data_IF_961511249888
#
_entry.id   IF_961511249888
#
_cell.length_a   1.000
_cell.length_b   1.000
_cell.length_c   1.000
_cell.angle_alpha   90.00
_cell.angle_beta   90.00
_cell.angle_gamma   90.00
#
_symmetry.space_group_name_H-M   'P 1'
#
loop_
_entity.id
_entity.type
_entity.pdbx_description
1 polymer ?
#
# COMPACT_ATOMS: atom_id res chain seq x y z
N UNK A 1 -16.85 -22.75 -5.77
CA UNK A 1 -15.90 -21.79 -4.56
C UNK A 1 -16.90 -20.37 -3.60
N UNK A 2 -16.80 -20.40 -2.88
CA UNK A 2 -17.76 -19.16 -2.38
C UNK A 2 -17.09 -18.22 -2.39
N UNK A 3 -17.33 -16.84 -3.13
CA UNK A 3 -16.48 -15.70 -3.80
C UNK A 3 -17.06 -14.92 -2.48
N UNK A 4 -16.15 -14.47 -2.10
CA UNK A 4 -16.04 -13.09 -0.56
C UNK A 4 -17.25 -12.45 -1.11
N UNK A 5 -17.72 -12.03 -2.41
CA UNK A 5 -18.65 -11.42 -2.99
C UNK A 5 -20.02 -11.85 -2.16
N UNK A 6 -19.82 -12.86 -1.78
CA UNK A 6 -21.26 -13.85 -0.98
C UNK A 6 -21.41 -12.90 0.61
N UNK A 7 -20.56 -12.40 1.22
CA UNK A 7 -20.21 -11.50 1.97
C UNK A 7 -20.35 -12.25 3.50
N UNK A 8 -19.68 -13.46 3.57
CA UNK A 8 -20.27 -14.66 4.73
C UNK A 8 -21.71 -15.20 4.69
N UNK A 9 -22.56 -15.18 3.86
CA UNK A 9 -24.30 -15.25 3.64
C UNK A 9 -24.62 -13.56 4.65
N UNK A 10 -24.04 -12.62 5.25
CA UNK A 10 -24.47 -11.60 5.69
C UNK A 10 -24.86 -10.72 4.66
N UNK A 11 -25.94 -9.64 5.03
CA UNK A 11 -26.45 -8.86 4.45
C UNK A 11 -25.14 -7.73 4.64
N UNK A 12 -25.34 -6.70 3.71
CA UNK A 12 -24.23 -5.36 3.46
C UNK A 12 -24.42 -5.02 4.99
N UNK A 13 -25.63 -4.55 5.62
CA UNK A 13 -25.86 -3.84 6.63
C UNK A 13 -24.97 -4.47 7.87
N UNK A 14 -24.94 -5.80 8.11
CA UNK A 14 -24.90 -6.43 8.98
C UNK A 14 -23.20 -6.57 8.84
N UNK A 15 -22.83 -6.62 7.75
CA UNK A 15 -21.22 -6.83 6.94
C UNK A 15 -20.61 -5.90 7.96
N UNK A 16 -21.27 -3.99 7.86
CA UNK A 16 -20.67 -3.09 8.02
C UNK A 16 -21.04 -3.02 9.58
N UNK A 17 -22.53 -3.51 10.38
CA UNK A 17 -22.11 -2.89 11.84
C UNK A 17 -21.41 -4.29 12.55
N UNK A 18 -20.58 -5.48 11.93
CA UNK A 18 -19.97 -6.24 12.40
C UNK A 18 -18.30 -5.68 12.47
N UNK A 19 -18.12 -5.35 11.20
CA UNK A 19 -16.92 -4.52 10.67
C UNK A 19 -16.96 -3.32 11.35
N UNK A 20 -17.82 -2.86 12.14
CA UNK A 20 -17.60 -1.93 12.75
C UNK A 20 -17.11 -1.86 14.41
N UNK A 21 -18.13 -3.00 14.70
CA UNK A 21 -17.48 -3.46 16.33
C UNK A 21 -16.12 -3.80 16.71
N UNK A 22 -15.64 -4.75 15.28
CA UNK A 22 -14.20 -4.90 15.33
C UNK A 22 -13.12 -3.93 15.03
N UNK A 23 -13.58 -2.99 14.73
CA UNK A 23 -12.51 -1.95 14.39
C UNK A 23 -12.12 -1.48 15.60
N UNK A 24 -13.28 -1.14 16.57
CA UNK A 24 -13.03 -1.22 18.24
C UNK A 24 -12.24 -1.90 19.10
N UNK A 25 -12.97 -3.46 18.29
CA UNK A 25 -12.27 -4.86 19.71
C UNK A 25 -10.58 -4.49 19.13
N UNK A 26 -10.37 -4.18 17.69
CA UNK A 26 -9.05 -4.81 17.20
C UNK A 26 -7.93 -3.27 17.66
N UNK A 27 -8.73 -2.41 18.07
CA UNK A 27 -8.06 -1.20 18.20
C UNK A 27 -7.44 -0.58 17.08
N UNK A 28 -7.96 -0.49 15.78
CA UNK A 28 -7.66 -0.23 14.43
C UNK A 28 -6.86 1.37 14.46
N UNK A 29 -7.82 2.35 15.33
CA UNK A 29 -7.48 3.82 15.36
C UNK A 29 -5.75 3.58 15.85
N UNK A 30 -5.62 3.04 17.20
CA UNK A 30 -4.18 2.70 17.94
C UNK A 30 -3.37 2.40 17.07
N UNK A 31 -3.44 1.22 15.79
CA UNK A 31 -2.81 0.24 15.47
C UNK A 31 -2.62 1.68 13.59
N UNK A 32 -3.26 2.19 13.65
CA UNK A 32 -3.23 3.13 12.37
C UNK A 32 -2.27 4.26 12.72
N UNK A 33 -2.19 4.87 14.17
CA UNK A 33 -1.12 5.72 14.77
C UNK A 33 0.41 4.80 14.76
N UNK A 34 0.37 4.02 15.15
CA UNK A 34 1.50 3.18 15.21
C UNK A 34 1.93 3.13 13.44
N UNK A 35 1.03 2.64 12.44
CA UNK A 35 1.71 2.55 11.21
C UNK A 35 1.90 3.87 10.42
N UNK A 36 1.30 5.38 11.58
CA UNK A 36 1.81 6.38 10.78
C UNK A 36 2.65 6.63 10.97
N UNK A 37 3.54 6.15 12.34
CA UNK A 37 5.23 6.76 12.98
C UNK A 37 5.67 5.58 12.20
N UNK A 38 5.40 4.35 11.72
CA UNK A 38 6.90 3.74 11.25
C UNK A 38 6.74 4.13 9.50
N UNK A 39 5.71 4.63 9.03
CA UNK A 39 4.99 5.12 7.65
C UNK A 39 5.89 6.47 7.44
N UNK A 40 6.06 7.34 8.38
CA UNK A 40 6.74 8.52 8.71
C UNK A 40 8.41 8.05 8.46
N UNK A 41 8.40 7.19 9.74
CA UNK A 41 10.49 6.75 9.32
C UNK A 41 10.69 6.05 8.61
N UNK A 42 9.75 5.29 7.53
CA UNK A 42 10.21 5.03 6.40
C UNK A 42 10.26 5.62 5.40
N UNK A 43 9.98 6.29 5.28
CA UNK A 43 9.44 7.86 3.79
C UNK A 43 11.38 8.56 3.45
N UNK A 44 11.88 8.10 4.59
CA UNK A 44 13.34 9.10 4.27
C UNK A 44 14.43 7.67 3.42
N UNK A 45 14.32 6.48 4.44
CA UNK A 45 14.65 5.35 3.19
C UNK A 45 14.39 5.35 2.46
N UNK A 46 13.07 4.77 1.99
CA UNK A 46 12.48 4.42 1.17
C UNK A 46 12.76 5.34 0.08
N UNK A 47 12.95 7.02 -0.04
CA UNK A 47 13.08 7.94 -1.05
C UNK A 47 14.32 7.31 -1.33
N UNK A 48 15.26 7.20 -0.55
CA UNK A 48 16.94 7.50 -0.35
C UNK A 48 17.20 5.97 -1.43
N UNK A 49 16.09 4.86 -1.32
CA UNK A 49 16.23 3.56 -2.38
C UNK A 49 16.25 3.88 -3.62
N UNK A 50 14.50 4.83 -3.81
CA UNK A 50 14.02 5.16 -5.09
C UNK A 50 15.21 5.89 -5.87
N UNK A 51 16.01 6.92 -5.56
CA UNK A 51 16.81 7.13 -5.47
C UNK A 51 17.94 6.33 -6.24
N UNK A 52 18.61 6.24 -5.35
CA UNK A 52 19.61 5.26 -5.66
C UNK A 52 19.57 3.97 -6.47
N UNK A 53 18.23 3.49 -6.96
CA UNK A 53 17.89 2.45 -8.09
C UNK A 53 17.65 3.22 -9.36
N UNK A 54 17.15 4.47 -9.34
CA UNK A 54 17.12 4.97 -10.36
C UNK A 54 18.31 5.56 -10.85
N UNK A 55 19.45 5.61 -10.14
CA UNK A 55 20.85 6.53 -10.54
C UNK A 55 21.61 5.04 -10.79
N UNK A 56 21.23 3.73 -10.78
CA UNK A 56 21.99 2.47 -10.65
C UNK A 56 21.01 2.05 -12.36
N UNK A 57 19.81 2.34 -12.21
CA UNK A 57 19.42 1.97 -13.79
C UNK A 57 19.40 2.39 -14.96
N UNK A 58 19.75 3.90 -14.62
CA UNK A 58 19.52 5.22 -15.89
C UNK A 58 21.32 5.57 -16.28
N UNK A 59 22.24 4.47 -15.75
CA UNK A 59 23.51 4.86 -15.92
C UNK A 59 24.05 6.14 -15.87
N UNK A 60 25.63 6.16 -16.03
CA UNK A 60 26.33 7.02 -15.38
C UNK A 60 26.36 8.33 -16.53
N UNK A 61 25.71 9.64 -15.86
CA UNK A 61 25.48 10.54 -17.04
C UNK A 61 24.04 10.93 -18.01
N UNK A 62 22.99 10.22 -17.16
CA UNK A 62 22.00 10.34 -17.88
C UNK A 62 21.07 11.55 -17.48
N UNK A 63 20.69 12.07 -18.35
CA UNK A 63 19.81 13.33 -18.36
C UNK A 63 18.48 12.75 -17.49
N UNK A 64 18.26 11.67 -17.13
CA UNK A 64 17.00 11.27 -16.30
C UNK A 64 17.37 11.63 -14.64
N UNK A 65 18.63 10.91 -14.59
CA UNK A 65 19.10 11.27 -13.04
C UNK A 65 19.30 12.41 -12.68
N UNK A 66 20.45 13.21 -13.92
CA UNK A 66 20.27 15.13 -13.23
C UNK A 66 18.60 15.58 -12.92
N UNK A 67 17.75 15.46 -14.01
CA UNK A 67 16.19 15.40 -13.80
C UNK A 67 15.69 15.40 -12.13
N UNK A 68 15.80 14.03 -12.03
CA UNK A 68 15.33 13.40 -10.57
C UNK A 68 16.12 14.03 -9.34
N UNK A 69 17.77 14.27 -9.38
CA UNK A 69 18.35 15.16 -8.25
C UNK A 69 17.79 16.54 -8.38
N UNK A 70 17.93 17.25 -9.29
CA UNK A 70 17.66 18.42 -9.53
C UNK A 70 16.07 18.52 -9.24
N UNK A 71 15.09 17.57 -9.67
CA UNK A 71 13.91 18.07 -8.97
C UNK A 71 13.41 17.77 -7.50
N UNK A 72 14.38 16.88 -6.53
CA UNK A 72 14.62 16.32 -5.15
C UNK A 72 15.17 17.53 -4.83
N UNK A 73 16.12 17.98 -5.17
CA UNK A 73 16.73 19.20 -4.83
C UNK A 73 16.15 20.37 -4.69
N UNK A 74 14.79 20.93 -5.28
CA UNK A 74 14.06 21.59 -5.24
C UNK A 74 12.76 21.53 -3.91
N UNK A 75 12.62 20.49 -3.80
CA UNK A 75 11.44 19.92 -2.78
C UNK A 75 12.23 19.51 -1.34
N UNK A 76 13.43 19.42 -1.48
CA UNK A 76 14.17 19.21 -0.30
C UNK A 76 14.86 20.72 0.96
N UNK A 77 14.19 20.55 1.88
CA UNK A 77 14.70 21.95 2.73
C UNK A 77 16.29 22.04 2.99
N UNK A 78 16.60 22.89 3.04
CA UNK A 78 17.96 22.96 2.80
C UNK A 78 19.61 21.96 3.50
N UNK A 79 18.92 21.58 4.38
CA UNK A 79 19.70 20.59 5.32
C UNK A 79 19.47 18.63 4.71
N UNK A 80 18.11 18.47 4.45
CA UNK A 80 17.73 17.24 3.43
C UNK A 80 18.07 17.40 2.15
N UNK A 81 18.07 18.68 1.67
CA UNK A 81 18.40 18.67 -0.03
C UNK A 81 20.45 18.13 0.02
N UNK A 82 21.07 18.80 1.34
CA UNK A 82 22.88 18.39 1.38
C UNK A 82 22.72 16.57 1.54
N UNK A 83 21.91 16.41 2.23
CA UNK A 83 21.70 14.89 2.20
C UNK A 83 21.99 13.76 1.17
N UNK A 84 20.55 14.52 0.61
CA UNK A 84 20.12 13.74 -0.62
C UNK A 84 21.21 14.04 -1.81
N UNK A 85 21.97 14.75 -1.59
CA UNK A 85 23.19 15.38 -2.67
C UNK A 85 24.64 14.30 -1.75
N UNK A 86 24.73 14.57 -0.83
CA UNK A 86 25.30 13.71 -0.31
C UNK A 86 25.29 12.35 -0.53
N UNK A 87 24.45 11.76 -0.30
CA UNK A 87 23.89 10.06 -0.43
C UNK A 87 24.06 10.10 -1.92
N UNK A 88 24.10 10.68 -2.73
CA UNK A 88 24.01 10.60 -4.21
C UNK A 88 25.01 10.66 -4.58
N UNK A 89 25.81 11.84 -4.72
CA UNK A 89 27.62 12.23 -4.74
C UNK A 89 28.04 10.95 -3.81
N UNK A 90 28.33 10.69 -2.74
CA UNK A 90 29.16 9.86 -2.66
C UNK A 90 28.55 8.24 -3.01
N UNK A 91 26.89 8.22 -3.15
CA UNK A 91 26.75 7.01 -3.62
C UNK A 91 27.10 6.56 -5.37
N UNK A 92 27.85 7.44 -6.03
CA UNK A 92 28.05 7.47 -7.42
C UNK A 92 29.55 7.81 -7.66
N UNK A 93 30.45 9.16 -7.01
CA UNK A 93 31.22 9.19 -7.80
C UNK A 93 32.77 8.45 -6.70
N UNK A 94 32.42 7.61 -4.97
CA UNK A 94 33.52 6.71 -4.81
C UNK A 94 33.46 5.94 -4.38
N UNK A 95 32.08 5.20 -4.95
CA UNK A 95 31.79 3.90 -3.84
C UNK A 95 32.72 2.87 -5.05
N UNK A 96 33.23 1.52 -4.61
CA UNK A 96 33.18 0.30 -5.26
C UNK A 96 31.63 -0.36 -5.17
N UNK A 97 31.35 -1.24 -6.15
CA UNK A 97 29.92 -1.39 -6.39
C UNK A 97 29.32 -2.19 -5.31
N UNK A 98 30.01 -2.87 -4.34
CA UNK A 98 29.86 -3.20 -2.60
C UNK A 98 29.51 -1.73 -1.81
N UNK A 99 29.62 -1.18 -1.66
CA UNK A 99 29.52 0.02 -0.51
C UNK A 99 28.53 0.95 -1.73
N UNK A 100 27.70 1.01 -2.49
CA UNK A 100 26.59 1.16 -3.27
C UNK A 100 25.40 -0.33 -2.74
N UNK A 101 25.40 -1.20 -3.18
CA UNK A 101 24.76 -2.15 -2.84
C UNK A 101 24.37 -2.50 -1.36
N UNK A 102 25.10 -2.05 -0.77
CA UNK A 102 25.16 -2.01 0.85
C UNK A 102 24.17 -0.54 1.55
N UNK A 103 24.81 0.03 0.85
CA UNK A 103 23.74 1.61 0.86
C UNK A 103 22.26 1.03 0.37
N UNK A 104 21.96 0.84 -0.45
CA UNK A 104 20.83 0.40 -1.38
C UNK A 104 20.05 -0.32 -0.57
N UNK A 105 20.80 -2.19 -0.01
CA UNK A 105 20.24 -2.78 1.37
C UNK A 105 20.01 -2.21 2.50
N UNK A 106 20.53 -1.35 3.02
CA UNK A 106 20.23 -0.81 4.09
C UNK A 106 19.11 0.11 4.19
N UNK A 107 19.03 0.92 2.97
CA UNK A 107 17.88 1.72 2.65
C UNK A 107 16.51 0.86 2.59
N UNK A 108 16.56 -0.33 1.59
CA UNK A 108 15.20 -1.14 1.59
C UNK A 108 15.29 -1.80 2.79
N UNK A 109 15.91 -1.98 4.14
CA UNK A 109 15.85 -2.60 5.23
C UNK A 109 15.16 -1.82 5.72
N UNK A 110 15.75 -0.67 6.12
CA UNK A 110 14.58 0.43 6.93
C UNK A 110 13.10 0.80 6.15
N UNK A 111 13.44 1.36 5.15
CA UNK A 111 11.92 1.04 4.58
C UNK A 111 11.30 0.37 4.88
N UNK A 112 11.38 -1.08 4.60
CA UNK A 112 10.78 -2.40 4.97
C UNK A 112 9.98 -2.37 6.58
N UNK A 113 10.30 -1.24 7.52
CA UNK A 113 9.48 -1.25 8.61
C UNK A 113 8.23 -0.98 8.80
N UNK A 114 7.76 0.23 7.78
CA UNK A 114 6.82 0.54 7.52
C UNK A 114 5.62 -0.59 7.11
N UNK A 115 6.14 -1.69 6.06
CA UNK A 115 5.50 -2.95 5.88
C UNK A 115 5.31 -4.03 7.41
N UNK A 116 6.43 -4.05 7.59
CA UNK A 116 6.41 -4.91 9.39
C UNK A 116 5.22 -4.80 9.98
N UNK A 117 5.07 -3.65 10.19
CA UNK A 117 4.25 -2.97 11.46
C UNK A 117 2.59 -3.32 10.46
N UNK A 118 2.04 -3.44 8.93
CA UNK A 118 1.28 -3.52 8.52
C UNK A 118 0.99 -5.45 8.67
N UNK A 119 2.44 -6.51 8.72
CA UNK A 119 2.09 -7.17 8.73
C UNK A 119 1.79 -7.85 9.87
N UNK A 120 2.22 -7.07 11.07
CA UNK A 120 1.61 -7.31 12.44
C UNK A 120 0.51 -7.14 12.73
N UNK A 121 -0.25 -5.92 12.49
CA UNK A 121 -1.35 -5.45 12.30
C UNK A 121 -2.08 -6.24 12.15
N UNK A 122 -2.05 -6.83 10.71
CA UNK A 122 -2.76 -7.54 10.10
C UNK A 122 -2.86 -9.22 10.60
N UNK A 123 -1.81 -9.72 11.29
CA UNK A 123 -1.99 -11.22 11.84
C UNK A 123 -2.96 -11.08 13.03
N UNK A 124 -2.36 -9.23 13.61
CA UNK A 124 -3.42 -9.61 14.48
C UNK A 124 -5.06 -9.40 14.25
N UNK A 125 -5.49 -8.83 13.19
CA UNK A 125 -6.81 -8.86 12.76
C UNK A 125 -7.06 -9.70 12.46
N UNK A 126 -6.79 -10.97 11.62
CA UNK A 126 -6.80 -12.14 11.40
C UNK A 126 -6.61 -12.73 12.50
N UNK A 127 -6.31 -12.71 13.42
CA UNK A 127 -6.08 -13.54 14.78
C UNK A 127 -4.92 -15.25 14.71
N UNK A 128 -4.07 -14.26 13.70
CA UNK A 128 -2.54 -15.66 13.70
C UNK A 128 -1.64 -15.13 14.01
N UNK A 129 -0.80 -15.89 14.62
CA UNK A 129 0.69 -15.95 15.03
C UNK A 129 1.10 -16.29 13.89
N UNK A 130 2.56 -15.19 14.36
CA UNK A 130 3.36 -15.36 13.32
C UNK A 130 4.13 -16.58 13.53
N UNK A 131 3.98 -17.72 12.47
CA UNK A 131 4.82 -18.90 12.73
C UNK A 131 6.19 -18.80 11.97
N UNK A 132 6.15 -17.61 10.76
CA UNK A 132 7.13 -17.78 9.98
C UNK A 132 8.69 -17.72 10.59
N UNK A 133 9.81 -18.48 10.14
CA UNK A 133 10.96 -18.21 10.76
C UNK A 133 11.17 -16.39 10.28
N UNK A 134 12.32 -15.81 11.00
CA UNK A 134 12.41 -14.61 10.81
C UNK A 134 12.60 -13.83 9.26
N UNK A 135 13.54 -15.26 8.86
CA UNK A 135 14.33 -14.72 7.29
C UNK A 135 12.86 -15.07 6.21
N UNK A 136 12.22 -15.97 6.68
CA UNK A 136 10.80 -16.28 5.74
C UNK A 136 10.19 -14.44 6.15
N UNK A 137 9.48 -14.35 7.13
CA UNK A 137 8.63 -12.88 7.31
C UNK A 137 9.49 -11.76 6.69
N UNK A 138 10.88 -11.65 6.99
CA UNK A 138 11.26 -10.43 6.22
C UNK A 138 11.80 -10.01 5.16
N UNK A 139 11.58 -11.46 4.13
CA UNK A 139 11.64 -11.72 2.65
C UNK A 139 10.35 -11.17 1.87
N UNK A 140 9.00 -11.69 2.79
CA UNK A 140 7.88 -11.51 2.75
C UNK A 140 7.61 -10.00 2.86
N UNK A 141 8.37 -9.32 3.88
CA UNK A 141 7.93 -7.42 3.92
C UNK A 141 8.75 -6.96 3.11
N UNK A 142 10.21 -7.61 2.64
CA UNK A 142 10.80 -6.73 2.16
C UNK A 142 10.11 -7.05 0.13
N UNK A 143 9.63 -8.20 0.23
CA UNK A 143 9.26 -8.38 -1.58
C UNK A 143 7.95 -7.59 -1.56
N UNK A 144 6.65 -7.32 -0.01
CA UNK A 144 5.53 -6.95 -0.51
C UNK A 144 5.87 -4.98 -0.49
N UNK A 145 7.07 -4.94 0.21
CA UNK A 145 7.91 -3.50 0.22
C UNK A 145 8.39 -3.05 -1.62
N UNK A 146 8.85 -3.53 -2.18
CA UNK A 146 9.12 -3.51 -3.88
C UNK A 146 7.94 -3.90 -4.35
N UNK A 147 7.04 -4.41 -4.09
CA UNK A 147 5.95 -4.86 -5.23
C UNK A 147 5.00 -3.86 -4.73
N UNK A 148 4.91 -3.36 -4.15
CA UNK A 148 3.89 -2.06 -3.74
C UNK A 148 4.56 -0.47 -3.73
N UNK A 149 6.04 -0.45 -3.51
CA UNK A 149 6.95 0.53 -4.39
C UNK A 149 6.76 0.57 -5.86
N UNK A 150 6.65 -0.54 -6.94
CA UNK A 150 6.35 -0.82 -7.90
C UNK A 150 5.00 -0.28 -8.53
N UNK A 151 3.96 -1.39 -7.91
CA UNK A 151 2.15 -0.63 -8.21
C UNK A 151 2.31 0.87 -8.03
N UNK A 152 2.70 1.51 -6.81
CA UNK A 152 2.68 3.17 -6.97
C UNK A 152 3.47 4.41 -7.73
N UNK A 153 4.44 3.29 -7.93
CA UNK A 153 5.55 4.06 -8.98
C UNK A 153 4.53 3.91 -10.18
N UNK A 154 4.12 2.93 -10.78
CA UNK A 154 2.91 2.79 -11.91
C UNK A 154 1.83 3.50 -12.32
N UNK A 155 1.07 3.49 -10.80
CA UNK A 155 0.07 4.37 -10.80
C UNK A 155 0.43 5.96 -10.89
N UNK A 156 1.82 6.37 -9.98
CA UNK A 156 2.07 7.86 -10.47
C UNK A 156 1.87 8.25 -11.21
N UNK A 157 2.67 7.54 -12.04
CA UNK A 157 3.25 7.58 -13.69
C UNK A 157 2.08 7.24 -14.89
N UNK A 158 1.29 6.71 -14.48
CA UNK A 158 0.19 6.55 -15.24
C UNK A 158 -0.89 7.90 -14.79
N UNK A 159 -0.96 7.95 -13.48
CA UNK A 159 -1.76 9.40 -13.42
C UNK A 159 -1.39 10.69 -13.99
N UNK A 160 0.02 11.30 -13.80
CA UNK A 160 0.95 11.86 -13.70
C UNK A 160 0.98 12.26 -15.49
N UNK A 161 1.35 11.14 -16.38
CA UNK A 161 2.23 11.28 -17.48
C UNK A 161 1.15 10.19 -18.22
N UNK A 162 0.54 9.64 -18.00
CA UNK A 162 -0.50 8.39 -18.78
C UNK A 162 -0.59 9.14 -20.22
N UNK A 163 -1.42 10.37 -20.13
CA UNK A 163 -1.34 11.39 -21.10
C UNK A 163 -0.34 11.34 -22.66
N UNK A 164 1.08 12.28 -22.25
CA UNK A 164 2.16 11.78 -22.73
C UNK A 164 2.32 10.44 -22.98
N UNK A 165 1.90 9.59 -22.23
CA UNK A 165 2.17 8.05 -22.63
C UNK A 165 1.41 7.79 -23.99
N UNK A 166 -0.02 7.99 -23.95
CA UNK A 166 -0.99 7.78 -24.94
C UNK A 166 -0.64 8.26 -26.18
N UNK A 167 0.04 9.71 -25.84
CA UNK A 167 0.22 10.22 -27.26
C UNK A 167 2.08 9.74 -27.91
N UNK A 168 2.54 9.15 -26.95
CA UNK A 168 3.94 8.69 -27.62
C UNK A 168 3.98 6.97 -28.24
N UNK A 169 2.84 6.72 -27.87
CA UNK A 169 2.06 5.06 -28.41
C UNK A 169 1.38 5.51 -29.35
N UNK A 170 0.71 6.15 -29.55
CA UNK A 170 -0.21 6.78 -31.10
C UNK A 170 0.96 7.03 -32.19
N UNK A 171 1.76 8.09 -31.74
CA UNK A 171 2.90 8.58 -33.00
C UNK A 171 3.78 7.46 -33.11
N UNK A 172 3.93 6.17 -32.40
CA UNK A 172 4.90 5.61 -32.92
C UNK A 172 3.59 4.42 -33.87
N UNK A 173 2.65 3.67 -33.22
CA UNK A 173 1.75 2.64 -33.65
C UNK A 173 1.01 3.51 -35.15
N UNK A 174 0.79 4.80 -35.27
CA UNK A 174 0.06 5.37 -36.14
C UNK A 174 -1.54 5.23 -35.79
N UNK A 175 -1.64 5.16 -34.25
CA UNK A 175 -2.80 5.70 -34.09
C UNK A 175 -3.49 6.74 -34.05
N UNK A 176 -4.48 6.95 -34.08
CA UNK A 176 -5.30 8.26 -34.98
C UNK A 176 -5.73 8.96 -33.55
N UNK A 177 -6.69 9.96 -33.36
CA UNK A 177 -7.34 10.43 -31.93
C UNK A 177 -7.89 9.71 -31.24
N UNK A 178 -8.71 8.87 -32.07
CA UNK A 178 -9.66 7.40 -31.40
C UNK A 178 -8.98 6.77 -30.52
N UNK A 179 -7.57 6.42 -30.96
CA UNK A 179 -6.82 5.42 -29.67
C UNK A 179 -6.29 6.66 -28.72
N UNK A 180 -5.68 7.82 -28.55
CA UNK A 180 -5.58 8.76 -27.82
C UNK A 180 -6.32 9.49 -26.88
N UNK A 181 -7.91 9.06 -27.06
CA UNK A 181 -9.30 9.15 -26.17
C UNK A 181 -9.33 7.36 -25.49
N UNK A 182 -9.47 7.10 -26.15
CA UNK A 182 -9.47 5.89 -25.68
C UNK A 182 -8.32 5.74 -24.31
N UNK A 183 -7.36 5.90 -24.67
CA UNK A 183 -6.32 5.90 -23.89
C UNK A 183 -6.34 6.52 -22.37
N UNK A 184 -6.67 7.66 -22.83
CA UNK A 184 -7.23 8.73 -21.73
C UNK A 184 -7.85 8.34 -20.53
N UNK A 185 -9.06 7.65 -21.33
CA UNK A 185 -9.72 7.03 -20.58
C UNK A 185 -9.48 5.74 -19.54
N UNK A 186 -8.58 4.84 -20.89
CA UNK A 186 -8.37 3.69 -19.76
C UNK A 186 -7.52 3.94 -19.05
N UNK A 187 -6.61 4.64 -18.93
CA UNK A 187 -5.63 5.13 -18.26
C UNK A 187 -5.56 5.39 -16.08
N UNK A 188 -7.52 5.19 -16.26
CA UNK A 188 -7.83 5.96 -14.86
C UNK A 188 -8.22 4.30 -14.10
N UNK A 189 -8.90 3.39 -15.25
CA UNK A 189 -9.04 1.88 -14.72
C UNK A 189 -7.50 1.12 -14.72
N UNK A 190 -6.63 1.64 -15.52
CA UNK A 190 -5.27 1.12 -14.85
C UNK A 190 -4.62 1.59 -13.93
N UNK A 191 -4.89 2.66 -13.26
CA UNK A 191 -4.31 2.90 -12.24
C UNK A 191 -4.72 2.31 -10.86
N UNK A 192 -6.33 2.67 -11.00
CA UNK A 192 -7.14 2.06 -10.25
C UNK A 192 -6.82 0.40 -9.84
N UNK A 193 -6.64 -0.44 -10.90
CA UNK A 193 -6.01 -2.08 -11.15
C UNK A 193 -4.90 -2.10 -10.49
N UNK A 194 -3.72 -0.82 -10.49
CA UNK A 194 -2.52 -1.16 -9.88
C UNK A 194 -3.28 -0.71 -8.13
N UNK A 195 -3.98 -0.26 -7.65
CA UNK A 195 -4.30 0.42 -6.64
C UNK A 195 -4.75 -1.04 -5.77
N UNK A 196 -6.07 -1.64 -6.40
CA UNK A 196 -6.73 -2.34 -5.67
C UNK A 196 -5.78 -3.94 -5.90
N UNK A 197 -5.00 -4.03 -6.95
CA UNK A 197 -3.85 -5.36 -6.66
C UNK A 197 -2.94 -5.08 -5.37
N UNK A 198 -2.24 -3.93 -5.22
CA UNK A 198 -1.69 -3.16 -4.56
C UNK A 198 -2.41 -3.80 -2.51
N UNK A 199 -3.73 -3.87 -2.41
CA UNK A 199 -4.75 -4.07 -1.39
C UNK A 199 -4.62 -5.58 -1.43
N UNK A 200 -5.11 -6.03 -2.70
CA UNK A 200 -5.15 -7.80 -2.93
C UNK A 200 -3.71 -8.76 -2.63
N UNK A 201 -2.67 -7.54 -2.91
CA UNK A 201 -1.24 -8.55 -2.78
C UNK A 201 -0.45 -8.00 -0.90
N UNK A 202 -1.11 -7.42 -0.34
CA UNK A 202 -0.94 -7.01 1.23
C UNK A 202 -1.98 -8.23 2.00
N UNK A 203 -3.58 -7.95 1.50
CA UNK A 203 -4.26 -8.97 1.97
C UNK A 203 -3.84 -10.50 1.87
N UNK A 204 -3.43 -10.70 0.77
CA UNK A 204 -2.96 -12.18 0.34
C UNK A 204 -1.37 -12.62 0.95
N UNK A 205 -0.66 -11.48 0.90
CA UNK A 205 1.06 -11.86 0.97
C UNK A 205 1.57 -11.70 2.82
N UNK A 206 0.66 -10.98 3.43
CA UNK A 206 0.62 -10.29 4.85
C UNK A 206 0.75 -10.85 5.82
N UNK A 207 -0.68 -11.40 6.07
CA UNK A 207 -0.98 -11.95 7.36
C UNK A 207 -0.67 -13.48 7.12
N UNK A 208 -0.20 -14.08 7.99
CA UNK A 208 0.67 -15.56 8.06
C UNK A 208 -0.97 -16.66 8.48
N UNK A 209 -1.52 -16.78 7.30
CA UNK A 209 -2.66 -17.57 6.93
C UNK A 209 -2.03 -19.04 6.70
N UNK A 210 -2.67 -20.06 7.20
CA UNK A 210 -2.73 -21.39 6.88
C UNK A 210 -3.03 -21.54 5.43
N UNK A 211 -4.25 -21.24 5.31
CA UNK A 211 -4.91 -21.61 3.72
C UNK A 211 -5.28 -20.22 2.82
N UNK A 212 -4.39 -19.66 1.97
CA UNK A 212 -4.70 -18.91 1.31
C UNK A 212 -5.47 -19.19 0.09
N UNK A 213 -6.18 -18.40 -0.16
CA UNK A 213 -7.35 -18.24 -1.53
C UNK A 213 -7.13 -16.72 -2.34
N UNK A 214 -6.33 -16.84 -3.68
CA UNK A 214 -5.89 -15.66 -4.02
C UNK A 214 -7.29 -15.20 -4.84
N UNK A 215 -7.36 -13.73 -4.48
CA UNK A 215 -8.63 -12.88 -4.97
C UNK A 215 -7.87 -12.17 -5.88
N UNK A 216 -8.61 -11.17 -7.55
CA UNK A 216 -8.05 -9.79 -7.74
C UNK A 216 -8.97 -9.18 -6.99
N UNK A 217 -9.88 -8.76 -6.84
CA UNK A 217 -10.36 -7.65 -6.21
C UNK A 217 -11.22 -8.16 -4.85
N UNK A 218 -10.97 -8.31 -3.59
CA UNK A 218 -11.81 -8.36 -2.27
C UNK A 218 -12.90 -7.71 -2.37
N UNK A 219 -13.59 -7.40 -1.73
CA UNK A 219 -14.52 -6.28 -1.24
C UNK A 219 -14.02 -5.69 -0.16
N UNK A 220 -12.89 -6.40 0.32
CA UNK A 220 -12.04 -5.49 1.46
C UNK A 220 -11.31 -4.26 0.96
N UNK A 221 -10.35 -4.82 0.01
CA UNK A 221 -9.54 -3.94 -1.26
C UNK A 221 -10.60 -3.01 -1.45
N UNK A 222 -12.41 -3.15 -1.89
CA UNK A 222 -13.21 -2.47 -2.65
C UNK A 222 -13.32 -1.13 -1.50
N UNK A 223 -13.25 -1.67 -0.02
CA UNK A 223 -13.77 -0.97 1.36
C UNK A 223 -12.90 -0.20 1.56
N UNK A 224 -11.72 -0.40 1.37
CA UNK A 224 -10.30 0.14 1.67
C UNK A 224 -10.08 1.33 0.85
N UNK A 225 -9.91 0.92 -0.63
CA UNK A 225 -9.66 2.11 -1.71
C UNK A 225 -10.60 3.15 -1.78
N UNK A 226 -12.16 2.60 -1.12
CA UNK A 226 -13.24 4.11 -1.46
C UNK A 226 -12.93 4.72 0.02
N UNK A 227 -12.68 4.07 0.75
CA UNK A 227 -12.40 5.24 2.32
C UNK A 227 -11.15 5.92 2.04
N UNK A 228 -10.15 5.47 1.31
CA UNK A 228 -9.32 6.02 0.82
C UNK A 228 -9.28 7.32 0.46
N UNK A 229 -9.81 6.50 -0.94
CA UNK A 229 -9.96 8.13 -1.77
C UNK A 229 -11.14 9.26 -1.25
N UNK A 230 -12.16 8.94 -0.26
CA UNK A 230 -12.87 9.60 0.56
C UNK A 230 -12.10 10.76 1.54
N UNK A 231 -11.43 9.83 2.14
CA UNK A 231 -11.00 10.15 2.88
C UNK A 231 -9.30 11.50 2.48
N UNK A 232 -9.23 11.01 1.23
CA UNK A 232 -8.38 12.40 -0.10
C UNK A 232 -8.92 13.26 0.06
N UNK A 233 -10.40 12.61 -0.18
CA UNK A 233 -11.16 14.08 -0.85
C UNK A 233 -11.04 14.93 -0.03
N UNK A 234 -11.55 14.54 1.47
CA UNK A 234 -11.92 14.83 2.66
C UNK A 234 -10.72 16.00 3.42
N UNK A 235 -9.68 15.08 3.10
CA UNK A 235 -8.52 15.92 3.59
C UNK A 235 -7.91 17.16 2.53
N UNK A 236 -8.33 17.01 1.45
CA UNK A 236 -8.19 17.81 1.15
C UNK A 236 -8.74 19.11 1.07
N UNK A 237 -9.70 18.66 1.53
CA UNK A 237 -11.32 19.85 1.65
C UNK A 237 -10.81 20.62 2.55
N UNK A 238 -10.60 19.90 4.10
CA UNK A 238 -9.97 20.08 5.13
C UNK A 238 -8.53 20.66 5.46
N UNK A 239 -7.08 20.42 4.32
CA UNK A 239 -6.40 21.55 4.08
C UNK A 239 -6.97 22.91 3.72
N UNK A 240 -7.96 22.98 2.38
CA UNK A 240 -7.99 24.17 2.15
C UNK A 240 -8.88 25.09 3.00
N UNK A 241 -9.73 24.51 3.62
CA UNK A 241 -10.29 25.25 4.83
C UNK A 241 -9.38 25.86 6.13
N UNK A 242 -8.50 24.93 6.55
CA UNK A 242 -7.79 24.77 8.03
C UNK A 242 -6.13 25.12 7.53
N UNK A 243 -5.72 25.83 6.28
CA UNK A 243 -4.06 25.92 6.26
C UNK A 243 -4.00 26.58 6.86
N UNK A 244 -4.11 27.39 8.01
CA UNK A 244 -3.85 28.24 8.98
C UNK A 244 -2.58 27.47 9.80
N UNK A 245 -2.86 26.21 10.13
CA UNK A 245 -1.64 25.36 10.79
C UNK A 245 -0.40 25.43 10.84
N UNK A 246 -0.62 25.22 9.13
CA UNK A 246 0.81 25.49 8.04
C UNK A 246 1.10 26.72 8.50
N UNK A 247 0.85 27.83 8.91
CA UNK A 247 1.03 29.45 9.06
C UNK A 247 1.54 28.99 10.36
N UNK A 248 1.24 29.40 11.09
CA UNK A 248 0.96 28.98 12.77
C UNK A 248 2.87 28.48 13.15
N UNK A 249 2.32 27.04 12.85
CA UNK A 249 3.38 25.84 12.81
C UNK A 249 4.54 25.57 11.89
N UNK A 250 4.47 26.26 10.94
CA UNK A 250 5.57 26.25 10.20
C UNK A 250 5.73 24.77 9.47
N UNK A 251 7.02 24.02 9.50
CA UNK A 251 7.32 22.84 8.75
C UNK A 251 7.26 21.90 10.10
N UNK A 252 6.42 21.94 11.44
CA UNK A 252 6.29 21.37 11.70
C UNK A 252 4.66 20.87 12.03
N UNK A 253 3.96 21.74 11.57
CA UNK A 253 2.32 21.87 10.76
C UNK A 253 2.68 20.89 9.71
N UNK A 254 3.52 21.00 9.00
CA UNK A 254 3.48 20.22 7.66
C UNK A 254 3.31 18.72 8.20
N UNK A 255 4.92 18.18 9.06
CA UNK A 255 4.77 16.90 9.56
C UNK A 255 3.54 16.62 10.43
N UNK A 256 2.98 16.95 11.34
CA UNK A 256 1.69 16.79 11.36
C UNK A 256 0.43 16.23 10.42
N UNK A 257 0.31 16.95 9.41
CA UNK A 257 -0.26 17.12 8.41
C UNK A 257 -0.54 15.55 7.85
N UNK A 258 1.27 15.51 7.13
CA UNK A 258 1.45 14.31 6.79
C UNK A 258 1.35 12.77 7.84
N UNK A 259 1.71 13.19 9.06
CA UNK A 259 1.38 12.01 10.23
C UNK A 259 -0.15 11.85 9.89
N UNK A 260 -0.91 12.54 9.95
CA UNK A 260 -2.30 12.36 9.30
C UNK A 260 -2.72 11.63 8.53
N UNK A 261 -2.40 12.47 7.81
CA UNK A 261 -2.66 11.22 6.35
C UNK A 261 -2.27 10.02 5.96
N UNK A 262 -0.91 9.74 7.00
CA UNK A 262 -0.26 8.08 6.71
C UNK A 262 -1.44 7.48 8.32
N UNK A 263 -1.56 8.29 8.82
CA UNK A 263 -2.66 7.83 9.92
C UNK A 263 -3.91 7.20 9.16
N UNK A 264 -4.60 8.00 8.25
CA UNK A 264 -5.75 7.93 7.16
C UNK A 264 -5.85 6.62 6.27
N UNK A 265 -4.31 6.75 6.07
CA UNK A 265 -4.06 5.66 4.98
C UNK A 265 -3.61 4.14 5.40
N UNK A 266 -2.87 4.20 6.99
CA UNK A 266 -2.93 3.27 7.72
C UNK A 266 -4.23 2.54 8.34
N UNK A 267 -5.44 3.22 8.20
CA UNK A 267 -6.28 2.82 8.71
C UNK A 267 -7.44 2.48 7.98
N UNK A 268 -7.19 3.04 6.55
CA UNK A 268 -7.92 2.58 5.48
C UNK A 268 -7.74 0.70 4.55
N UNK A 269 -6.12 1.25 5.22
CA UNK A 269 -5.90 -0.75 4.89
C UNK A 269 -6.14 -1.78 5.66
N UNK A 270 -5.78 -0.96 7.09
CA UNK A 270 -6.57 -2.01 8.54
C UNK A 270 -8.34 -2.44 8.16
N UNK A 271 -8.97 -1.38 7.54
CA UNK A 271 -10.70 -1.65 7.70
C UNK A 271 -10.69 -2.88 6.38
N UNK A 272 -10.37 -2.50 5.22
CA UNK A 272 -9.73 -3.08 3.71
C UNK A 272 -9.91 -4.87 4.62
N UNK A 273 -9.08 -4.80 5.63
CA UNK A 273 -8.30 -6.27 6.45
C UNK A 273 -9.23 -6.56 6.95
N UNK A 274 -9.92 -6.06 7.81
CA UNK A 274 -11.07 -6.25 8.88
C UNK A 274 -12.34 -6.66 8.30
N UNK A 275 -12.47 -6.03 6.89
CA UNK A 275 -13.85 -6.67 6.15
C UNK A 275 -13.73 -7.60 5.51
N UNK A 276 -12.39 -8.01 4.72
CA UNK A 276 -11.97 -9.48 4.58
C UNK A 276 -11.88 -10.23 5.48
N UNK A 277 -11.50 -10.34 6.40
CA UNK A 277 -11.18 -11.10 7.61
C UNK A 277 -12.72 -11.41 8.44
N UNK A 278 -13.75 -10.46 8.95
CA UNK A 278 -15.34 -10.63 8.86
C UNK A 278 -16.29 -11.83 7.88
N UNK A 279 -15.43 -11.43 6.39
CA UNK A 279 -16.63 -11.80 5.50
C UNK A 279 -16.32 -13.30 5.75
N UNK A 280 -14.60 -13.45 5.51
CA UNK A 280 -13.61 -15.25 5.92
C UNK A 280 -14.09 -15.88 7.08
N UNK A 281 -14.23 -14.90 8.06
CA UNK A 281 -14.73 -15.74 9.58
C UNK A 281 -16.03 -16.48 9.57
N UNK A 282 -17.09 -15.21 8.54
CA UNK A 282 -18.38 -16.23 8.94
C UNK A 282 -18.93 -17.23 7.58
N UNK A 283 -18.00 -17.03 6.73
CA UNK A 283 -18.34 -18.50 5.93
C UNK A 283 -17.57 -19.52 6.39
N UNK A 284 -16.04 -19.63 7.29
CA UNK A 284 -16.19 -20.68 8.39
C UNK A 284 -16.82 -21.24 9.17
N UNK A 285 -17.47 -20.05 9.72
CA UNK A 285 -18.89 -20.23 10.71
C UNK A 285 -19.66 -21.22 10.44
N UNK A 286 -20.26 -20.59 9.03
CA UNK A 286 -21.22 -21.22 7.87
C UNK A 286 -21.08 -22.53 7.76
N UNK A 287 -19.53 -22.77 6.94
CA UNK A 287 -19.14 -24.05 6.57
C UNK A 287 -19.16 -25.17 8.08
N UNK A 288 -18.74 -24.63 9.21
CA UNK A 288 -18.43 -25.49 10.24
C UNK A 288 -20.13 -26.25 10.97
N UNK A 289 -20.81 -25.00 10.74
CA UNK A 289 -22.19 -25.40 11.39
C UNK A 289 -22.80 -26.69 10.20
N UNK A 290 -22.71 -26.43 8.77
CA UNK A 290 -23.27 -27.50 7.74
C UNK A 290 -22.74 -28.80 8.11
N UNK A 291 -21.40 -28.84 8.59
CA UNK A 291 -20.63 -30.12 8.88
C UNK A 291 -21.05 -30.47 9.98
N UNK A 292 -21.47 -29.83 11.03
CA UNK A 292 -21.71 -30.26 12.01
C UNK A 292 -23.36 -31.31 11.71
N UNK A 293 -23.99 -30.08 11.31
CA UNK A 293 -25.89 -30.34 10.77
C UNK A 293 -25.55 -31.98 10.04
N UNK A 294 -24.88 -32.05 8.80
CA UNK A 294 -24.82 -33.42 7.86
C UNK A 294 -23.97 -34.56 8.99
N UNK A 295 -23.24 -34.26 10.09
CA UNK A 295 -22.72 -35.48 10.99
C UNK A 295 -23.57 -36.09 11.54
N UNK A 296 -24.82 -34.78 12.58
CA UNK A 296 -25.88 -35.23 12.86
C UNK A 296 -26.98 -35.86 12.40
N UNK A 297 -27.14 -35.65 11.04
CA UNK A 297 -28.30 -36.06 9.84
C UNK A 297 -27.84 -37.53 9.75
N UNK A 298 -26.45 -38.06 8.95
CA UNK A 298 -25.91 -39.24 9.35
C UNK A 298 -26.35 -40.16 10.09
N UNK A 299 -25.61 -39.64 11.84
CA UNK A 299 -26.25 -40.70 12.67
C UNK A 299 -27.30 -40.62 13.30
N UNK A 300 -28.49 -39.75 12.59
CA UNK A 300 -29.67 -40.14 12.74
C UNK A 300 -30.60 -40.98 11.71
N UNK A 301 -29.86 -41.58 10.54
CA UNK A 301 -29.62 -41.96 9.39
C UNK A 301 -29.85 -43.62 9.84
N UNK A 302 -28.72 -43.44 10.50
CA UNK A 302 -27.77 -44.61 11.14
C UNK A 302 -27.99 -45.47 12.07
N UNK A 303 -29.10 -44.68 13.41
CA UNK A 303 -30.14 -44.94 13.86
C UNK A 303 -31.37 -45.69 13.63
#
# INVERSE_FOLDING_TARGET
MPSLWKFGGLTPIKLIQLAAKKIGDDELSTRSAALSYYFMGALFPMFLFLVSLVGVLSGPGSRLRESIISGLGRLAPGSASQLVHSVVDQTFKSSSGIKLAAGIFGALWAASGGMGAVVVSLNVIYRTAETRPWWKQKITIVGLTLALAALIIVALVLVLYGGKIGQLIAGHVGLGDVFRLAWKVLQWPLSFAAMFLSYSIIYYYAPNLEERKWYWVTPGAVAGVVLWLLASLGFRVYLHFFNSYSATYGSLGAVIILMLWLYITGFAILIGGEVNWVIENEDKKSAAFDTKKRRIEKQMKAA
#
